data_IF_322284785683
#
_entry.id   IF_322284785683
#
_cell.length_a   1.000
_cell.length_b   1.000
_cell.length_c   1.000
_cell.angle_alpha   90.00
_cell.angle_beta   90.00
_cell.angle_gamma   90.00
#
_symmetry.space_group_name_H-M   'P 1'
#
loop_
_entity.id
_entity.type
_entity.pdbx_description
1 polymer ?
#
# COMPACT_ATOMS: atom_id res chain seq x y z
N UNK A 1 14.06 -13.06 14.77
CA UNK A 1 14.66 -14.14 15.43
C UNK A 1 16.07 -14.22 14.83
N UNK A 2 17.25 -14.97 15.66
CA UNK A 2 18.64 -15.06 15.14
C UNK A 2 18.81 -16.47 15.29
N UNK A 3 19.36 -17.80 14.15
CA UNK A 3 20.24 -18.94 14.70
C UNK A 3 21.22 -18.71 15.67
N UNK A 4 21.03 -19.72 16.60
CA UNK A 4 22.58 -19.70 17.35
C UNK A 4 22.63 -21.34 17.28
N UNK A 5 23.08 -22.08 16.83
CA UNK A 5 23.41 -23.59 16.59
C UNK A 5 21.75 -24.24 15.86
N UNK A 6 21.44 -25.22 16.81
CA UNK A 6 20.30 -25.49 16.55
C UNK A 6 19.18 -24.93 16.73
N UNK A 7 19.08 -24.01 17.69
CA UNK A 7 18.16 -23.23 18.46
C UNK A 7 17.74 -21.51 17.51
N UNK A 8 16.57 -21.20 18.09
CA UNK A 8 16.60 -19.85 17.48
C UNK A 8 16.35 -18.82 18.42
N UNK A 9 16.50 -17.89 18.49
CA UNK A 9 16.69 -17.08 19.63
C UNK A 9 16.10 -15.74 19.22
N UNK A 10 15.15 -14.87 20.13
CA UNK A 10 14.54 -13.88 19.85
C UNK A 10 15.53 -12.60 19.77
N UNK A 11 15.57 -11.65 18.09
CA UNK A 11 16.38 -10.94 18.12
C UNK A 11 15.59 -9.72 18.01
N UNK A 12 14.67 -9.35 17.87
CA UNK A 12 13.90 -7.38 17.88
C UNK A 12 12.51 -8.37 17.79
N UNK A 13 11.76 -7.28 18.09
CA UNK A 13 10.32 -7.14 17.87
C UNK A 13 9.88 -6.37 17.09
N UNK A 14 8.75 -6.10 16.45
CA UNK A 14 8.31 -5.23 15.40
C UNK A 14 6.78 -4.62 15.97
N UNK A 15 6.29 -3.96 16.07
CA UNK A 15 4.44 -4.03 16.43
C UNK A 15 4.00 -2.74 15.68
N UNK A 16 3.38 -3.02 15.21
CA UNK A 16 2.41 -1.77 13.78
C UNK A 16 1.13 -1.50 14.94
N UNK A 17 1.09 -0.54 14.96
CA UNK A 17 0.05 0.05 15.69
C UNK A 17 -0.79 0.98 15.12
N UNK A 18 -1.98 0.16 14.53
CA UNK A 18 -3.23 1.13 13.54
C UNK A 18 -4.17 1.79 14.48
N UNK A 19 -4.17 3.52 13.87
CA UNK A 19 -4.48 4.66 15.01
C UNK A 19 -5.73 4.79 14.00
N UNK A 20 -7.04 4.88 14.40
CA UNK A 20 -8.04 5.42 13.75
C UNK A 20 -8.21 6.76 13.35
N UNK A 21 -8.47 7.07 12.08
CA UNK A 21 -8.32 8.97 11.76
C UNK A 21 -9.48 9.60 11.62
N UNK A 22 -10.93 8.29 11.85
CA UNK A 22 -11.95 8.58 11.77
C UNK A 22 -12.59 7.60 12.77
N UNK A 23 -13.22 7.60 13.74
CA UNK A 23 -14.29 6.42 14.36
C UNK A 23 -15.80 6.82 14.23
N UNK A 24 -15.88 5.06 14.24
CA UNK A 24 -17.47 4.71 13.12
C UNK A 24 -18.24 4.55 14.09
N UNK A 25 -19.49 4.59 15.06
CA UNK A 25 -19.83 4.62 15.98
C UNK A 25 -21.41 4.54 16.16
N UNK A 26 -22.08 3.75 16.52
CA UNK A 26 -23.67 3.83 16.96
C UNK A 26 -24.29 4.21 18.06
N UNK A 27 -25.32 5.40 18.45
CA UNK A 27 -25.67 5.81 19.62
C UNK A 27 -26.25 4.55 20.36
N UNK A 28 -27.37 4.02 19.38
CA UNK A 28 -28.26 3.21 19.63
C UNK A 28 -27.71 1.29 18.57
N UNK A 29 -28.65 0.21 19.43
CA UNK A 29 -28.41 -0.71 18.36
C UNK A 29 -29.22 -0.63 17.29
N UNK A 30 -28.25 -0.96 15.95
CA UNK A 30 -28.64 -0.97 15.00
C UNK A 30 -29.50 0.62 14.24
N UNK A 31 -28.68 1.80 15.02
CA UNK A 31 -28.89 2.86 15.04
C UNK A 31 -27.92 3.79 13.57
N UNK A 32 -28.58 4.85 13.51
CA UNK A 32 -27.27 5.63 12.37
C UNK A 32 -25.98 5.46 12.70
N UNK A 33 -25.05 5.35 11.63
CA UNK A 33 -23.60 5.66 11.74
C UNK A 33 -23.07 7.10 12.21
N UNK A 34 -22.42 7.82 13.36
CA UNK A 34 -21.88 8.70 13.47
C UNK A 34 -20.60 8.52 13.28
N UNK A 35 -19.51 9.60 12.30
CA UNK A 35 -18.41 9.74 13.13
C UNK A 35 -17.46 10.47 13.41
N UNK A 36 -16.97 10.25 13.98
CA UNK A 36 -16.32 11.09 14.83
C UNK A 36 -14.05 11.18 14.22
N UNK A 37 -13.88 12.67 13.41
CA UNK A 37 -12.51 13.01 12.69
C UNK A 37 -11.78 12.64 14.23
N UNK A 38 -10.70 12.35 13.82
CA UNK A 38 -9.56 12.60 14.77
C UNK A 38 -8.53 13.16 14.55
N UNK A 39 -7.93 14.16 14.66
CA UNK A 39 -7.11 15.70 14.43
C UNK A 39 -5.58 14.78 14.30
N UNK A 40 -5.17 14.86 13.12
CA UNK A 40 -3.64 14.14 13.23
C UNK A 40 -3.11 14.60 14.45
N UNK A 41 -2.78 15.77 15.34
CA UNK A 41 -2.06 16.35 16.99
C UNK A 41 -2.69 15.13 17.51
N UNK A 42 -3.81 14.90 18.05
CA UNK A 42 -4.61 14.12 18.84
C UNK A 42 -4.31 12.18 18.29
N UNK A 43 -4.27 12.10 17.38
CA UNK A 43 -3.80 10.86 16.67
C UNK A 43 -2.20 10.36 17.15
N UNK A 44 -1.51 11.42 16.75
CA UNK A 44 -0.40 11.10 17.33
C UNK A 44 -0.09 11.19 18.40
N UNK A 45 -0.50 12.28 19.47
CA UNK A 45 -0.15 11.95 20.89
C UNK A 45 -0.92 10.93 21.71
N UNK A 46 -1.91 10.01 21.70
CA UNK A 46 -2.39 8.80 21.82
C UNK A 46 -1.78 7.66 21.36
N UNK A 47 -1.09 8.01 20.20
CA UNK A 47 -0.61 6.67 19.46
C UNK A 47 1.20 6.79 20.25
N UNK A 48 1.79 7.90 20.69
CA UNK A 48 2.68 7.71 21.77
C UNK A 48 2.84 7.44 22.54
N UNK A 49 1.57 7.90 23.66
CA UNK A 49 1.18 7.50 24.79
C UNK A 49 0.80 5.73 24.74
N UNK A 50 0.27 5.35 24.02
CA UNK A 50 0.08 4.17 24.10
C UNK A 50 0.99 3.12 23.42
N UNK A 51 2.02 3.60 22.43
CA UNK A 51 3.24 2.90 22.46
C UNK A 51 4.37 2.61 23.40
N UNK A 52 4.17 3.41 24.62
CA UNK A 52 5.02 3.56 25.44
C UNK A 52 4.53 2.40 26.89
N UNK A 53 3.32 2.22 26.79
CA UNK A 53 2.29 0.89 27.52
C UNK A 53 2.98 -0.41 26.71
N UNK A 54 2.54 -0.40 25.70
CA UNK A 54 2.97 -1.51 25.16
C UNK A 54 3.89 -2.07 24.65
N UNK A 55 4.92 -1.17 24.81
CA UNK A 55 6.63 -1.42 24.78
C UNK A 55 6.94 -2.13 26.16
N UNK A 56 6.11 -1.36 27.23
CA UNK A 56 6.18 -2.11 28.70
C UNK A 56 5.63 -3.14 29.19
N UNK A 57 4.34 -3.75 28.65
CA UNK A 57 3.82 -4.88 28.57
C UNK A 57 4.82 -5.60 27.69
N UNK A 58 4.81 -5.25 26.91
CA UNK A 58 6.54 -6.51 25.58
C UNK A 58 7.37 -7.01 26.70
N UNK A 59 7.78 -5.92 27.41
CA UNK A 59 8.82 -5.88 28.42
C UNK A 59 8.55 -7.19 29.59
N UNK A 60 7.22 -7.31 29.87
CA UNK A 60 6.99 -7.82 31.09
C UNK A 60 6.69 -9.15 30.67
N UNK A 61 6.87 -9.56 29.46
CA UNK A 61 6.77 -11.11 28.62
C UNK A 61 7.97 -12.27 28.98
N UNK A 62 7.65 -13.03 29.50
CA UNK A 62 9.06 -14.00 29.56
C UNK A 62 9.32 -14.58 28.21
N UNK A 63 11.01 -14.27 28.13
CA UNK A 63 11.42 -14.16 26.80
C UNK A 63 12.00 -13.11 26.03
N UNK A 64 11.08 -11.59 26.59
CA UNK A 64 11.66 -10.43 25.96
C UNK A 64 12.55 -9.84 26.63
N UNK A 65 14.04 -9.91 26.40
CA UNK A 65 14.95 -9.94 27.64
C UNK A 65 15.11 -8.06 27.05
N UNK A 66 15.88 -7.74 28.00
CA UNK A 66 16.20 -5.70 28.01
C UNK A 66 16.75 -5.41 26.78
N UNK A 67 17.90 -6.31 26.68
CA UNK A 67 18.40 -6.06 25.09
C UNK A 67 17.81 -6.53 23.55
N UNK A 68 16.91 -7.10 24.04
CA UNK A 68 16.13 -7.31 22.46
C UNK A 68 15.44 -5.78 21.93
N UNK A 69 15.54 -5.41 20.58
CA UNK A 69 15.28 -4.42 20.25
C UNK A 69 13.68 -4.48 20.02
N UNK A 70 13.03 -3.08 20.25
CA UNK A 70 11.01 -3.49 19.75
C UNK A 70 10.86 -2.03 19.11
N UNK A 71 10.90 -1.79 18.26
CA UNK A 71 10.23 -1.31 16.94
C UNK A 71 8.66 -0.80 17.10
N UNK A 72 8.41 0.18 16.98
CA UNK A 72 7.49 0.52 17.28
C UNK A 72 6.76 1.51 15.81
N UNK A 73 5.56 1.00 14.74
CA UNK A 73 5.46 2.09 13.54
C UNK A 73 3.80 2.14 13.75
N UNK A 74 3.73 3.28 13.87
CA UNK A 74 2.38 3.85 13.46
C UNK A 74 1.74 4.43 12.17
N UNK A 75 0.74 3.56 12.15
CA UNK A 75 0.00 3.31 11.06
C UNK A 75 -1.24 4.20 11.32
N UNK A 76 -1.50 5.60 9.90
CA UNK A 76 -3.31 5.77 9.87
C UNK A 76 -3.92 5.21 9.02
N UNK A 77 -5.12 5.10 9.82
CA UNK A 77 -5.93 3.76 8.86
C UNK A 77 -6.54 4.89 7.96
N UNK A 78 -6.78 4.72 6.72
CA UNK A 78 -8.26 5.52 6.48
C UNK A 78 -9.53 5.59 6.30
N UNK A 79 -10.13 6.26 6.19
CA UNK A 79 -11.45 6.47 6.31
C UNK A 79 -12.32 5.15 5.54
N UNK A 80 -13.35 4.83 5.77
CA UNK A 80 -14.49 3.64 5.41
C UNK A 80 -14.25 3.73 3.80
N UNK A 81 -14.53 4.90 3.36
CA UNK A 81 -14.97 5.24 2.05
C UNK A 81 -13.54 5.05 1.00
N UNK A 82 -12.83 5.07 2.07
CA UNK A 82 -11.42 5.52 0.76
C UNK A 82 -10.80 4.75 0.04
N UNK A 83 -10.68 5.05 -1.23
CA UNK A 83 -10.29 3.99 -2.62
C UNK A 83 -8.30 3.92 -2.10
N UNK A 84 -8.19 4.57 -1.28
CA UNK A 84 -6.91 3.16 -1.10
C UNK A 84 -6.71 3.07 0.60
N UNK A 85 -5.39 2.30 0.94
CA UNK A 85 -5.43 1.88 2.23
C UNK A 85 -4.90 3.53 3.07
N UNK A 86 -4.61 3.58 4.15
CA UNK A 86 -3.76 4.10 5.33
C UNK A 86 -2.07 4.10 4.84
N UNK A 87 -1.96 4.55 6.03
CA UNK A 87 -0.10 4.82 6.04
C UNK A 87 0.87 5.33 6.93
N UNK A 88 1.47 4.20 6.94
CA UNK A 88 2.88 4.63 8.28
C UNK A 88 2.72 6.20 8.05
N UNK A 89 3.07 6.76 9.14
CA UNK A 89 3.48 8.38 9.87
C UNK A 89 4.31 8.16 10.50
N UNK A 90 4.43 7.29 11.44
CA UNK A 90 6.02 7.85 12.36
C UNK A 90 6.47 6.81 13.05
N UNK A 91 7.98 6.12 13.66
CA UNK A 91 8.19 5.01 14.17
C UNK A 91 9.18 5.27 15.29
N UNK A 92 9.61 4.20 15.81
CA UNK A 92 9.97 4.60 17.51
C UNK A 92 11.18 3.44 17.66
N UNK A 93 12.13 3.42 18.16
CA UNK A 93 12.28 2.12 18.72
C UNK A 93 13.04 2.25 20.32
N UNK A 94 12.70 0.98 20.83
CA UNK A 94 13.50 1.09 22.38
C UNK A 94 14.63 0.27 22.16
N UNK A 95 15.63 0.77 21.75
CA UNK A 95 16.94 -0.68 21.77
C UNK A 95 17.54 -1.45 22.69
N UNK A 96 17.13 -0.79 24.18
CA UNK A 96 17.37 -1.57 25.12
C UNK A 96 16.01 -0.88 26.41
N UNK A 97 15.42 -1.68 27.04
CA UNK A 97 14.78 -1.49 28.01
C UNK A 97 13.29 -1.30 27.48
N UNK A 98 12.70 -0.17 28.15
CA UNK A 98 11.09 -0.05 28.09
C UNK A 98 10.64 1.39 27.29
N UNK A 99 11.90 2.10 27.36
CA UNK A 99 11.79 3.48 26.89
C UNK A 99 12.29 3.85 25.07
N UNK A 100 10.96 4.58 24.73
CA UNK A 100 11.51 4.72 23.42
C UNK A 100 12.29 5.81 22.72
N UNK A 101 12.59 5.45 22.26
CA UNK A 101 13.90 6.49 21.52
C UNK A 101 13.13 7.65 21.14
N UNK A 102 14.38 8.68 19.94
CA UNK A 102 13.47 10.03 19.18
C UNK A 102 12.59 8.89 18.48
N UNK A 103 11.12 9.93 17.82
CA UNK A 103 9.94 9.39 16.93
C UNK A 103 11.22 9.78 15.49
N UNK A 104 10.42 8.97 14.43
CA UNK A 104 11.16 9.37 13.00
C UNK A 104 9.98 9.58 12.20
N UNK A 105 9.72 10.79 11.85
CA UNK A 105 8.07 10.58 10.79
C UNK A 105 8.30 10.19 9.04
N UNK A 106 7.39 9.42 9.15
CA UNK A 106 7.21 9.28 7.68
C UNK A 106 6.16 10.23 7.42
N UNK A 107 6.87 10.36 5.20
CA UNK A 107 5.99 11.05 4.92
C UNK A 107 5.00 10.58 3.36
N UNK A 108 4.71 9.10 3.92
CA UNK A 108 3.76 8.45 3.48
C UNK A 108 2.74 8.59 2.77
N UNK A 109 2.30 8.30 1.40
CA UNK A 109 1.22 8.28 0.64
C UNK A 109 0.62 7.62 -0.32
N UNK A 110 -0.29 7.15 -0.16
CA UNK A 110 -1.03 6.49 -1.58
C UNK A 110 -1.89 7.45 -2.35
N UNK A 111 -1.92 6.85 -3.49
CA UNK A 111 -2.70 7.79 -4.51
C UNK A 111 -3.39 7.01 -5.37
N UNK A 112 -4.73 6.89 -5.84
CA UNK A 112 -5.69 6.35 -6.60
C UNK A 112 -5.44 6.74 -7.52
N UNK A 113 -5.51 6.49 -9.05
CA UNK A 113 -5.31 6.64 -10.48
C UNK A 113 -6.28 5.97 -10.73
N UNK A 114 -7.14 6.23 -12.01
CA UNK A 114 -6.67 7.91 -12.67
C UNK A 114 -7.59 9.01 -11.44
N UNK A 115 -7.01 9.63 -11.07
CA UNK A 115 -7.53 10.93 -10.14
C UNK A 115 -8.91 11.70 -11.06
N UNK A 116 -10.08 11.73 -9.84
CA UNK A 116 -10.74 12.68 -10.56
C UNK A 116 -10.67 13.96 -10.53
N UNK A 117 -10.81 14.24 -11.66
CA UNK A 117 -10.73 15.84 -11.98
C UNK A 117 -11.51 16.69 -10.83
N UNK A 118 -11.07 17.75 -10.90
CA UNK A 118 -11.59 19.01 -10.22
C UNK A 118 -11.71 18.69 -8.26
N UNK A 119 -10.87 17.35 -8.16
CA UNK A 119 -10.56 17.59 -6.51
C UNK A 119 -9.31 17.69 -6.22
N UNK A 120 -9.29 18.11 -5.18
CA UNK A 120 -7.60 18.02 -4.29
C UNK A 120 -6.54 17.23 -4.62
N UNK A 121 -7.14 15.50 -4.81
CA UNK A 121 -6.23 14.83 -5.43
C UNK A 121 -5.51 14.76 -6.60
N UNK A 122 -6.63 15.37 -7.78
CA UNK A 122 -5.13 16.37 -8.76
C UNK A 122 -4.22 16.90 -8.58
N UNK A 123 -3.99 17.70 -7.24
CA UNK A 123 -3.43 18.66 -7.21
C UNK A 123 -2.01 17.78 -6.23
N UNK A 124 -2.33 16.75 -6.21
CA UNK A 124 -1.50 15.84 -5.24
C UNK A 124 0.19 15.65 -6.09
N UNK A 125 0.60 15.10 -4.97
CA UNK A 125 2.22 14.50 -5.58
C UNK A 125 2.22 13.27 -6.70
N UNK A 126 1.09 12.80 -7.02
CA UNK A 126 0.72 12.13 -8.11
C UNK A 126 0.18 13.02 -9.56
N UNK A 127 -0.14 14.02 -9.69
CA UNK A 127 -0.28 15.12 -10.77
C UNK A 127 0.32 14.76 -12.16
N UNK A 128 1.71 14.52 -12.36
CA UNK A 128 2.05 14.10 -13.32
C UNK A 128 2.17 12.60 -13.87
N UNK A 129 2.47 11.72 -12.73
CA UNK A 129 2.28 10.63 -13.02
C UNK A 129 0.04 10.24 -13.69
N UNK A 130 -0.79 10.35 -13.05
CA UNK A 130 -1.95 10.73 -13.64
C UNK A 130 -2.26 10.86 -14.84
N UNK A 131 -1.62 11.79 -15.71
CA UNK A 131 -1.55 12.17 -17.12
C UNK A 131 -1.15 10.73 -17.90
N UNK A 132 0.30 10.45 -17.53
CA UNK A 132 0.71 9.36 -17.69
C UNK A 132 -0.35 8.12 -17.57
N UNK A 133 -0.70 7.73 -16.66
CA UNK A 133 -1.81 6.98 -16.55
C UNK A 133 -3.02 7.08 -17.20
N UNK A 134 -3.64 8.24 -17.30
CA UNK A 134 -4.72 8.51 -18.27
C UNK A 134 -4.32 7.94 -19.96
N UNK A 135 -3.41 8.80 -20.25
CA UNK A 135 -2.64 8.05 -21.28
C UNK A 135 -2.47 7.03 -21.64
N UNK A 136 -1.86 5.90 -20.68
CA UNK A 136 -2.17 4.78 -20.62
C UNK A 136 -3.07 3.73 -21.19
N UNK A 137 -4.35 4.17 -19.69
CA UNK A 137 -5.53 3.97 -19.98
C UNK A 137 -6.18 4.09 -21.35
N UNK A 138 -5.86 5.30 -22.19
CA UNK A 138 -6.50 5.39 -23.32
C UNK A 138 -5.70 4.64 -24.32
N UNK A 139 -4.71 4.60 -24.63
CA UNK A 139 -4.01 3.64 -25.68
C UNK A 139 -4.53 2.14 -25.62
N UNK A 140 -4.44 1.21 -23.95
CA UNK A 140 -5.27 0.03 -24.05
C UNK A 140 -6.53 0.04 -23.84
N UNK A 141 -7.55 1.28 -24.09
CA UNK A 141 -8.67 0.87 -24.39
C UNK A 141 -8.87 0.85 -26.07
N UNK A 142 -8.25 2.02 -26.55
CA UNK A 142 -7.67 1.93 -28.25
C UNK A 142 -7.92 0.60 -28.85
N UNK A 143 -6.75 -0.37 -27.85
CA UNK A 143 -6.72 -1.49 -28.95
C UNK A 143 -8.11 -2.60 -28.06
N UNK A 144 -8.38 -2.90 -26.86
CA UNK A 144 -9.60 -3.59 -26.68
C UNK A 144 -10.59 -2.80 -25.69
N UNK A 145 -11.64 -2.30 -26.21
CA UNK A 145 -12.70 -1.66 -26.12
C UNK A 145 -13.28 -2.42 -24.98
N UNK A 146 -13.36 -3.58 -24.89
CA UNK A 146 -14.00 -4.23 -23.40
C UNK A 146 -13.11 -3.94 -22.47
N UNK A 147 -12.63 -3.20 -22.08
CA UNK A 147 -11.86 -3.30 -21.03
C UNK A 147 -12.81 -2.48 -19.97
N UNK A 148 -13.57 -3.26 -18.89
CA UNK A 148 -14.06 -3.06 -17.86
C UNK A 148 -13.38 -1.78 -16.50
N UNK A 149 -12.47 -2.00 -16.37
CA UNK A 149 -11.71 -0.78 -15.73
C UNK A 149 -10.29 -0.89 -16.11
N UNK A 150 -9.23 0.06 -16.13
CA UNK A 150 -8.48 -0.07 -15.67
C UNK A 150 -8.06 1.26 -14.19
N UNK A 151 -7.08 0.50 -12.98
CA UNK A 151 -6.85 1.19 -11.34
C UNK A 151 -5.94 1.47 -11.39
N UNK A 152 -5.07 2.28 -10.28
CA UNK A 152 -3.88 2.45 -9.90
C UNK A 152 -3.84 2.78 -8.93
N UNK A 153 -2.79 2.11 -7.88
CA UNK A 153 -2.34 2.74 -6.37
C UNK A 153 -1.05 2.99 -6.80
N UNK A 154 -0.36 3.95 -6.58
CA UNK A 154 0.94 4.67 -6.66
C UNK A 154 1.66 5.41 -5.29
N UNK A 155 2.49 4.59 -4.41
CA UNK A 155 3.04 4.91 -3.71
C UNK A 155 4.16 5.83 -3.20
N UNK A 156 4.04 6.94 -2.44
CA UNK A 156 5.17 8.24 -2.25
C UNK A 156 5.70 8.03 -1.48
N UNK A 157 7.12 8.36 -0.99
CA UNK A 157 7.71 8.84 0.31
C UNK A 157 7.82 10.50 -0.26
N UNK A 158 7.38 11.43 0.64
CA UNK A 158 7.62 12.97 -0.30
C UNK A 158 6.62 12.89 -1.30
N UNK A 159 7.23 13.60 -2.03
CA UNK A 159 7.22 13.72 -3.66
C UNK A 159 7.91 12.56 -4.30
N UNK A 160 8.60 11.56 -3.61
CA UNK A 160 9.71 10.63 -4.21
C UNK A 160 8.34 9.38 -4.68
N UNK A 161 8.67 9.04 -5.92
CA UNK A 161 7.11 7.65 -5.91
C UNK A 161 8.50 6.51 -5.82
N UNK A 162 7.05 5.72 -5.16
CA UNK A 162 8.15 4.13 -4.45
C UNK A 162 7.42 3.20 -5.41
N UNK A 163 6.29 2.79 -6.08
CA UNK A 163 5.97 1.88 -7.10
C UNK A 163 4.51 2.36 -7.26
N UNK A 164 4.09 1.47 -8.62
CA UNK A 164 3.01 1.87 -8.99
C UNK A 164 1.95 -0.08 -8.77
N UNK A 165 1.20 -0.17 -8.45
CA UNK A 165 0.21 -1.26 -8.58
C UNK A 165 -0.74 -0.52 -9.75
N UNK A 166 -1.05 -1.52 -10.88
CA UNK A 166 -2.37 -1.64 -11.41
C UNK A 166 -2.86 -2.76 -11.88
N UNK A 167 -4.43 -2.01 -11.56
CA UNK A 167 -5.10 -3.52 -12.04
C UNK A 167 -6.01 -2.90 -13.29
N UNK A 168 -5.50 -4.41 -14.08
CA UNK A 168 -6.93 -3.95 -15.47
C UNK A 168 -8.06 -5.48 -15.58
N UNK A 169 -9.12 -4.83 -15.41
CA UNK A 169 -9.68 -5.79 -15.28
C UNK A 169 -10.85 -5.89 -16.55
N UNK A 170 -10.74 -6.55 -16.79
CA UNK A 170 -12.13 -7.50 -17.91
C UNK A 170 -12.38 -8.52 -18.17
N UNK A 171 -13.17 -8.49 -19.75
CA UNK A 171 -13.88 -10.36 -19.44
C UNK A 171 -13.35 -10.37 -20.75
N UNK A 172 -12.54 -11.76 -20.54
CA UNK A 172 -11.72 -12.37 -21.45
C UNK A 172 -12.70 -13.33 -21.91
N UNK A 173 -12.35 -13.76 -23.23
CA UNK A 173 -13.52 -14.97 -23.73
C UNK A 173 -12.28 -16.14 -24.28
N UNK A 174 -11.18 -15.79 -23.81
CA UNK A 174 -10.03 -17.26 -24.49
C UNK A 174 -9.18 -16.76 -24.02
N UNK A 175 -7.97 -18.17 -23.82
CA UNK A 175 -6.46 -18.03 -23.54
C UNK A 175 -5.72 -16.81 -24.19
N UNK A 176 -6.22 -16.98 -25.45
CA UNK A 176 -5.37 -16.65 -26.36
C UNK A 176 -5.03 -15.17 -25.98
N UNK A 177 -6.47 -14.81 -26.12
CA UNK A 177 -6.91 -13.12 -25.57
C UNK A 177 -6.18 -12.77 -24.32
N UNK A 178 -6.11 -13.03 -23.46
CA UNK A 178 -5.16 -13.05 -22.23
C UNK A 178 -3.73 -12.93 -23.00
N UNK A 179 -3.32 -13.70 -22.88
CA UNK A 179 -2.22 -13.76 -23.70
C UNK A 179 -1.53 -12.82 -24.69
N UNK A 180 -2.57 -12.23 -25.41
CA UNK A 180 -2.13 -11.10 -26.53
C UNK A 180 -2.31 -10.15 -26.08
N UNK A 181 -3.32 -9.86 -24.88
CA UNK A 181 -3.24 -8.45 -24.40
C UNK A 181 -2.46 -7.88 -23.19
N UNK A 182 -1.67 -9.29 -22.23
CA UNK A 182 -0.98 -9.04 -21.44
C UNK A 182 0.63 -8.74 -22.03
N UNK A 183 0.87 -9.20 -23.26
CA UNK A 183 2.15 -8.91 -23.70
C UNK A 183 1.87 -7.59 -24.43
N UNK A 184 0.94 -7.20 -25.34
CA UNK A 184 0.71 -5.62 -25.37
C UNK A 184 0.37 -4.72 -24.47
N UNK A 185 0.00 -4.80 -23.17
CA UNK A 185 0.49 -4.28 -22.24
C UNK A 185 1.84 -4.10 -21.66
N UNK A 186 2.82 -5.43 -21.56
CA UNK A 186 4.00 -5.05 -21.67
C UNK A 186 4.96 -3.95 -22.46
N UNK A 187 4.91 -4.22 -23.46
CA UNK A 187 5.05 -3.21 -25.19
C UNK A 187 4.62 -2.23 -24.92
N UNK A 188 3.59 -1.32 -24.13
CA UNK A 188 3.05 -0.37 -23.81
C UNK A 188 3.19 0.29 -22.90
N UNK A 189 3.32 -0.55 -21.78
CA UNK A 189 3.65 0.51 -20.36
C UNK A 189 5.12 1.02 -20.88
N UNK A 190 6.47 0.40 -20.72
CA UNK A 190 7.24 1.53 -21.08
C UNK A 190 7.38 2.77 -21.10
N UNK A 191 6.27 3.03 -21.94
CA UNK A 191 6.27 4.71 -22.84
C UNK A 191 5.05 5.46 -22.31
N UNK A 192 4.36 5.08 -21.13
CA UNK A 192 3.62 5.82 -20.21
C UNK A 192 3.95 5.88 -18.68
N UNK A 193 4.10 4.37 -18.22
CA UNK A 193 3.84 4.11 -17.02
C UNK A 193 6.09 4.70 -16.21
N UNK A 194 6.41 4.71 -14.94
CA UNK A 194 7.14 4.99 -14.29
C UNK A 194 8.16 4.52 -14.61
N UNK A 195 9.97 4.50 -14.65
CA UNK A 195 10.81 3.94 -14.89
C UNK A 195 11.57 4.21 -13.69
N UNK A 196 12.35 3.54 -12.77
CA UNK A 196 13.10 3.34 -11.87
C UNK A 196 12.57 3.05 -10.38
N UNK A 197 11.10 2.43 -10.69
CA UNK A 197 10.47 2.13 -9.58
C UNK A 197 9.62 0.41 -9.76
N UNK A 198 9.60 -0.28 -9.51
CA UNK A 198 8.81 -1.40 -9.58
C UNK A 198 7.54 -1.04 -9.36
N UNK A 199 6.91 -1.51 -10.75
CA UNK A 199 5.46 -1.65 -11.36
C UNK A 199 5.17 -2.90 -11.49
N UNK A 200 4.01 -3.33 -11.35
CA UNK A 200 3.10 -4.67 -11.04
C UNK A 200 1.62 -4.53 -11.37
N UNK A 201 1.39 -4.75 -12.54
CA UNK A 201 0.12 -4.92 -13.11
C UNK A 201 -0.58 -6.28 -13.09
N UNK A 202 -1.96 -6.27 -12.50
CA UNK A 202 -2.35 -7.55 -12.80
C UNK A 202 -3.63 -6.98 -13.33
N UNK A 203 -3.68 -8.44 -14.05
CA UNK A 203 -5.22 -8.54 -15.23
C UNK A 203 -6.05 -9.58 -14.25
N UNK A 204 -6.73 -9.07 -14.38
CA UNK A 204 -8.34 -9.56 -13.27
C UNK A 204 -9.32 -9.85 -14.62
N UNK A 205 -10.19 -10.83 -13.94
CA UNK A 205 -11.36 -11.49 -14.81
C UNK A 205 -12.10 -11.45 -13.18
N UNK A 206 -13.85 -11.62 -13.61
CA UNK A 206 -14.19 -12.47 -13.06
C UNK A 206 -14.39 -13.38 -12.05
N UNK A 207 -13.49 -14.56 -12.68
CA UNK A 207 -13.68 -15.27 -12.34
C UNK A 207 -11.76 -15.64 -11.46
N UNK A 208 -11.08 -14.30 -11.69
CA UNK A 208 -9.99 -14.36 -10.64
C UNK A 208 -8.78 -13.54 -11.57
N UNK A 209 -7.52 -13.47 -10.74
CA UNK A 209 -6.37 -13.14 -11.76
C UNK A 209 -5.40 -14.07 -12.82
N UNK A 210 -5.75 -13.63 -14.38
CA UNK A 210 -5.62 -14.29 -15.47
C UNK A 210 -4.11 -13.81 -15.70
N UNK A 211 -3.62 -12.70 -15.73
CA UNK A 211 -2.05 -12.65 -15.84
C UNK A 211 -1.28 -11.99 -15.26
N UNK A 212 -0.11 -11.52 -14.74
CA UNK A 212 0.32 -10.49 -13.94
C UNK A 212 2.11 -9.90 -14.24
N UNK A 213 2.07 -9.03 -14.65
CA UNK A 213 3.09 -8.37 -15.60
C UNK A 213 3.87 -7.52 -14.32
N UNK A 214 5.26 -7.67 -14.73
CA UNK A 214 5.98 -7.31 -13.45
C UNK A 214 7.04 -6.54 -13.98
N UNK A 215 7.73 -5.31 -13.35
CA UNK A 215 9.21 -4.87 -13.66
C UNK A 215 9.71 -4.29 -12.48
N UNK A 216 10.91 -4.85 -11.59
CA UNK A 216 11.82 -4.30 -10.45
C UNK A 216 11.99 -3.05 -11.10
N UNK A 217 12.67 -2.21 -9.87
CA UNK A 217 13.34 -0.71 -10.44
C UNK A 217 14.36 -0.55 -11.27
N UNK A 218 14.97 -2.32 -11.10
CA UNK A 218 16.59 -1.98 -11.90
C UNK A 218 15.94 -2.97 -13.14
N UNK A 219 15.29 -2.96 -13.75
CA UNK A 219 14.72 -4.45 -14.34
C UNK A 219 14.76 -3.45 -16.09
N UNK A 220 14.91 -3.44 -16.95
CA UNK A 220 15.25 -2.94 -18.63
C UNK A 220 13.68 -3.12 -19.18
N UNK A 221 12.77 -4.40 -18.88
CA UNK A 221 11.69 -4.96 -19.16
C UNK A 221 10.65 -5.48 -18.47
N UNK A 222 9.67 -5.68 -18.82
CA UNK A 222 8.27 -6.13 -17.83
C UNK A 222 8.74 -7.83 -18.57
N UNK A 223 7.98 -8.25 -17.77
CA UNK A 223 8.18 -10.08 -17.50
C UNK A 223 6.44 -10.40 -17.63
N UNK A 224 6.32 -11.08 -18.72
CA UNK A 224 4.48 -11.53 -18.54
C UNK A 224 4.42 -12.81 -17.43
N UNK A 225 4.09 -13.25 -17.17
CA UNK A 225 3.21 -14.33 -16.37
C UNK A 225 1.84 -14.36 -16.97
N UNK A 226 1.24 -15.52 -17.55
CA UNK A 226 -0.43 -16.17 -17.52
C UNK A 226 -0.02 -17.23 -16.50
N UNK A 227 -1.54 -16.79 -15.97
CA UNK A 227 -2.12 -17.48 -14.77
C UNK A 227 -3.39 -18.40 -15.58
N UNK A 228 -3.03 -19.27 -16.57
CA UNK A 228 -4.05 -20.23 -17.14
C UNK A 228 -4.99 -21.21 -16.06
N UNK A 229 -6.03 -21.63 -16.23
CA UNK A 229 -6.63 -22.76 -16.15
C UNK A 229 -5.96 -23.55 -16.81
N UNK A 230 -5.73 -25.23 -16.33
CA UNK A 230 -5.45 -26.24 -17.17
C UNK A 230 -7.31 -27.03 -17.44
#
# INVERSE_FOLDING_TARGET
MTQDGNDLKLAGIVIGMAMNTQDVYQKEQWGANFTQDISKAERIAHGKEMAAEVVKRYRAMSGVGNDVPIYVAMYAQAPEDSLSGGNFYSWSVANSGDTLGNWTDLDRQTVVLPMQDGTTSEKSVGSALNTSFKNFTDKLQGFFPNLSSITGQASYDGSNLKGLNVTVSTQFYSATEIESFANYIAETAPSYLPNGVPVQIRMEASTGMQAYIIKGANDSKYTVTILGSY
#
